data_IF_170110055611
#
_entry.id   IF_170110055611
#
_cell.length_a   1.000
_cell.length_b   1.000
_cell.length_c   1.000
_cell.angle_alpha   90.00
_cell.angle_beta   90.00
_cell.angle_gamma   90.00
#
_symmetry.space_group_name_H-M   'P 1'
#
loop_
_entity.id
_entity.type
_entity.pdbx_description
1 polymer ?
#
# COMPACT_ATOMS: atom_id res chain seq x y z
N UNK A 1 -4.29 19.02 17.12
CA UNK A 1 -5.51 19.19 18.21
C UNK A 1 -6.49 18.33 17.98
N UNK A 2 -6.39 17.33 19.17
CA UNK A 2 -7.28 15.86 18.58
C UNK A 2 -8.54 16.15 20.32
N UNK A 3 -9.67 15.73 19.90
CA UNK A 3 -10.87 15.88 21.35
C UNK A 3 -11.12 14.67 20.89
N UNK A 4 -11.73 14.11 21.95
CA UNK A 4 -11.95 12.50 22.06
C UNK A 4 -13.89 12.17 21.75
N UNK A 5 -13.76 11.09 21.74
CA UNK A 5 -15.18 10.73 21.84
C UNK A 5 -15.84 9.30 22.88
N UNK A 6 -16.47 9.67 24.40
CA UNK A 6 -16.94 8.31 24.87
C UNK A 6 -17.47 7.56 24.38
N UNK A 7 -17.67 6.26 24.72
CA UNK A 7 -18.75 5.16 24.55
C UNK A 7 -19.35 5.44 25.48
N UNK A 8 -20.70 5.28 24.66
CA UNK A 8 -21.94 5.13 25.87
C UNK A 8 -22.35 3.60 25.45
N UNK A 9 -22.59 2.75 26.48
CA UNK A 9 -22.89 1.52 26.51
C UNK A 9 -24.29 1.53 26.20
N UNK A 10 -25.18 0.49 25.37
CA UNK A 10 -26.40 -0.17 25.67
C UNK A 10 -26.47 -1.82 25.73
N UNK A 11 -27.08 -2.31 26.60
CA UNK A 11 -27.36 -3.65 26.52
C UNK A 11 -28.95 -3.88 26.07
N UNK A 12 -29.10 -5.34 25.45
CA UNK A 12 -29.89 -6.11 26.23
C UNK A 12 -30.96 -6.87 24.68
N UNK A 13 -30.52 -8.12 25.21
CA UNK A 13 -31.89 -9.14 24.87
C UNK A 13 -32.57 -9.59 23.41
N UNK A 14 -32.23 -10.53 22.76
CA UNK A 14 -33.03 -11.91 22.52
C UNK A 14 -34.53 -12.24 22.55
N UNK A 15 -35.63 -12.45 21.45
CA UNK A 15 -36.32 -13.60 21.68
C UNK A 15 -36.39 -14.26 19.94
N UNK A 16 -36.61 -15.58 20.45
CA UNK A 16 -36.95 -17.16 20.11
C UNK A 16 -38.18 -17.64 19.29
N UNK A 17 -38.43 -17.69 18.16
CA UNK A 17 -39.51 -18.97 17.57
C UNK A 17 -39.93 -18.55 15.65
N UNK A 18 -40.15 -19.75 15.26
CA UNK A 18 -40.59 -20.80 14.85
C UNK A 18 -40.72 -21.51 13.41
N UNK A 19 -40.26 -22.50 13.60
CA UNK A 19 -40.34 -23.15 12.45
C UNK A 19 -41.68 -23.59 12.25
N UNK A 20 -42.69 -23.63 11.18
CA UNK A 20 -43.26 -24.95 10.68
C UNK A 20 -43.52 -25.20 8.91
N UNK A 21 -43.27 -26.48 8.78
CA UNK A 21 -43.10 -27.22 7.73
C UNK A 21 -44.36 -27.34 6.79
N UNK A 22 -43.88 -27.33 5.28
CA UNK A 22 -45.47 -26.97 4.40
C UNK A 22 -44.52 -28.58 3.44
N UNK A 23 -45.45 -29.64 3.85
CA UNK A 23 -45.15 -31.10 2.86
C UNK A 23 -45.92 -30.88 1.64
N UNK A 24 -44.78 -31.29 0.32
CA UNK A 24 -45.20 -31.14 -1.36
C UNK A 24 -45.49 -32.91 -1.21
N UNK A 25 -46.95 -32.85 -1.43
CA UNK A 25 -47.99 -34.34 -2.14
C UNK A 25 -47.01 -34.53 -3.63
N UNK A 26 -47.19 -35.79 -3.56
CA UNK A 26 -46.13 -36.48 -4.93
C UNK A 26 -47.91 -36.70 -6.10
N UNK A 27 -47.71 -36.53 -7.12
CA UNK A 27 -47.88 -36.72 -8.20
C UNK A 27 -47.20 -38.08 -8.91
N UNK A 28 -47.54 -39.11 -9.42
CA UNK A 28 -46.83 -39.55 -10.03
C UNK A 28 -47.57 -39.93 -11.61
N UNK A 29 -46.96 -40.59 -12.91
CA UNK A 29 -47.73 -39.91 -14.27
C UNK A 29 -48.08 -40.65 -14.75
N UNK A 30 -48.56 -40.42 -16.09
CA UNK A 30 -49.03 -41.44 -17.23
C UNK A 30 -49.14 -40.83 -18.28
N UNK A 31 -49.24 -42.37 -19.04
CA UNK A 31 -47.63 -42.66 -20.40
C UNK A 31 -47.65 -41.81 -21.56
N UNK A 32 -46.37 -42.30 -22.13
CA UNK A 32 -45.68 -42.24 -23.63
C UNK A 32 -46.67 -42.67 -24.75
N UNK A 33 -46.61 -41.69 -25.53
CA UNK A 33 -47.35 -41.68 -26.77
C UNK A 33 -46.21 -41.54 -27.51
N UNK A 34 -45.38 -42.49 -28.13
CA UNK A 34 -44.19 -42.60 -29.21
C UNK A 34 -44.60 -41.58 -30.60
N UNK A 35 -43.75 -40.62 -31.14
CA UNK A 35 -43.88 -40.17 -32.36
C UNK A 35 -42.60 -39.89 -32.91
N UNK A 36 -41.93 -40.89 -34.23
CA UNK A 36 -40.98 -40.82 -34.49
C UNK A 36 -41.08 -39.11 -35.77
N UNK A 37 -39.78 -38.51 -36.03
CA UNK A 37 -39.71 -37.80 -37.20
C UNK A 37 -38.57 -37.28 -36.85
N UNK A 38 -37.21 -37.51 -37.70
CA UNK A 38 -36.10 -36.79 -38.17
C UNK A 38 -35.60 -36.10 -37.27
N UNK A 39 -33.86 -35.91 -37.64
CA UNK A 39 -32.82 -35.37 -37.07
C UNK A 39 -32.69 -33.96 -37.38
N UNK A 40 -33.67 -33.10 -36.68
CA UNK A 40 -32.87 -31.83 -36.98
C UNK A 40 -31.09 -31.59 -36.29
N UNK A 41 -30.33 -31.44 -37.35
CA UNK A 41 -28.71 -30.93 -36.76
C UNK A 41 -28.58 -29.55 -36.26
N UNK A 42 -29.23 -29.63 -34.63
CA UNK A 42 -28.77 -28.65 -33.82
C UNK A 42 -27.29 -28.09 -33.75
N UNK A 43 -27.00 -27.54 -34.28
CA UNK A 43 -25.45 -26.53 -33.28
C UNK A 43 -26.17 -26.96 -32.28
N UNK A 44 -25.56 -27.31 -31.26
CA UNK A 44 -25.41 -27.14 -29.84
C UNK A 44 -24.88 -26.87 -29.59
N UNK A 45 -24.84 -24.98 -29.42
CA UNK A 45 -23.76 -24.27 -28.24
C UNK A 45 -23.46 -24.99 -27.03
N UNK A 46 -22.13 -25.90 -27.25
CA UNK A 46 -21.46 -26.32 -26.12
C UNK A 46 -21.88 -25.44 -24.77
N UNK A 47 -22.66 -25.86 -23.99
CA UNK A 47 -22.15 -25.06 -22.67
C UNK A 47 -21.08 -24.91 -22.25
N UNK A 48 -20.24 -23.92 -21.80
CA UNK A 48 -19.16 -24.19 -21.38
C UNK A 48 -19.29 -25.02 -19.82
N UNK A 49 -18.28 -26.32 -19.74
CA UNK A 49 -18.35 -26.94 -19.21
C UNK A 49 -16.94 -26.91 -17.81
N UNK A 50 -17.38 -27.01 -16.98
CA UNK A 50 -16.31 -27.02 -15.47
C UNK A 50 -16.30 -28.20 -15.69
N UNK A 51 -14.35 -27.75 -16.00
CA UNK A 51 -13.32 -29.11 -15.92
C UNK A 51 -13.93 -30.09 -14.67
N UNK A 52 -13.82 -31.19 -14.72
CA UNK A 52 -13.70 -32.65 -14.11
C UNK A 52 -13.41 -33.05 -12.93
N UNK A 53 -11.86 -31.75 -12.86
CA UNK A 53 -11.33 -31.60 -11.98
C UNK A 53 -11.55 -30.57 -10.94
N UNK A 54 -12.47 -29.53 -11.20
CA UNK A 54 -13.01 -28.39 -10.35
C UNK A 54 -14.31 -29.13 -9.53
N UNK A 55 -14.20 -29.23 -8.30
CA UNK A 55 -15.20 -29.50 -7.34
C UNK A 55 -16.63 -29.10 -7.17
N UNK A 56 -17.62 -30.06 -7.48
CA UNK A 56 -19.18 -29.35 -7.54
C UNK A 56 -19.28 -28.91 -6.32
N UNK A 57 -18.74 -29.30 -5.28
CA UNK A 57 -18.99 -28.68 -4.14
C UNK A 57 -17.44 -28.84 -2.99
N UNK A 58 -17.87 -27.63 -2.31
CA UNK A 58 -16.24 -27.35 -1.39
C UNK A 58 -16.83 -28.05 -0.38
N UNK A 59 -16.07 -28.35 0.81
CA UNK A 59 -16.40 -29.15 2.24
C UNK A 59 -15.33 -28.57 3.14
N UNK A 60 -15.53 -27.77 3.79
CA UNK A 60 -14.47 -27.43 4.74
C UNK A 60 -13.74 -28.56 5.78
N UNK A 61 -12.73 -28.81 5.94
CA UNK A 61 -12.13 -30.29 6.78
C UNK A 61 -11.34 -29.42 8.09
N UNK A 62 -11.55 -27.96 8.28
CA UNK A 62 -10.91 -27.63 9.34
C UNK A 62 -11.17 -26.35 10.06
N UNK A 63 -11.42 -26.17 11.84
CA UNK A 63 -11.94 -25.31 12.53
C UNK A 63 -11.40 -23.93 12.54
N UNK A 64 -11.18 -23.67 11.16
CA UNK A 64 -10.47 -22.33 11.58
C UNK A 64 -11.14 -21.27 11.29
N UNK A 65 -12.25 -21.03 12.00
CA UNK A 65 -13.19 -19.94 11.42
C UNK A 65 -12.86 -18.99 10.70
N UNK A 66 -11.88 -18.16 10.82
CA UNK A 66 -11.99 -16.78 10.30
C UNK A 66 -11.19 -17.05 9.04
N UNK A 67 -9.93 -17.77 8.44
CA UNK A 67 -9.92 -18.20 7.25
C UNK A 67 -10.78 -18.96 6.63
N UNK A 68 -11.75 -19.82 7.05
CA UNK A 68 -12.64 -19.98 6.38
C UNK A 68 -13.91 -18.84 5.77
N UNK A 69 -14.17 -17.91 6.95
CA UNK A 69 -15.10 -16.82 6.29
C UNK A 69 -14.26 -15.96 5.14
N UNK A 70 -12.76 -15.76 5.00
CA UNK A 70 -12.07 -14.95 4.20
C UNK A 70 -12.16 -15.65 3.19
N UNK A 71 -12.03 -16.75 2.80
CA UNK A 71 -11.87 -18.07 2.22
C UNK A 71 -13.66 -18.15 1.11
N UNK A 72 -14.41 -18.41 1.67
CA UNK A 72 -15.78 -17.68 1.34
C UNK A 72 -16.12 -16.65 0.53
N UNK A 73 -16.17 -15.48 1.38
CA UNK A 73 -15.83 -14.21 1.43
C UNK A 73 -14.72 -13.57 -0.40
N UNK A 74 -13.69 -14.08 -0.79
CA UNK A 74 -12.61 -14.55 -1.81
C UNK A 74 -13.70 -15.35 -2.91
N UNK A 75 -14.42 -16.96 -2.55
CA UNK A 75 -15.16 -16.86 -3.53
C UNK A 75 -15.91 -15.85 -3.91
N UNK A 76 -16.93 -15.38 -2.79
CA UNK A 76 -18.20 -14.53 -3.33
C UNK A 76 -17.82 -13.49 -3.80
N UNK A 77 -16.76 -12.58 -3.44
CA UNK A 77 -16.02 -11.55 -4.71
C UNK A 77 -15.45 -12.19 -6.01
N UNK A 78 -15.43 -13.43 -6.35
CA UNK A 78 -14.67 -14.13 -7.71
C UNK A 78 -13.09 -13.63 -7.56
N UNK A 79 -12.71 -13.86 -6.67
CA UNK A 79 -11.26 -13.93 -6.19
C UNK A 79 -10.51 -14.81 -6.17
N UNK A 80 -11.04 -16.22 -6.10
CA UNK A 80 -10.88 -17.47 -6.24
C UNK A 80 -11.46 -17.78 -8.11
N UNK A 81 -10.03 -18.46 -8.59
CA UNK A 81 -10.84 -18.74 -9.76
C UNK A 81 -10.10 -20.54 -9.87
N UNK A 82 -10.04 -21.39 -11.13
CA UNK A 82 -10.02 -22.62 -11.31
C UNK A 82 -8.75 -23.34 -10.80
N UNK A 83 -7.60 -22.26 -10.92
CA UNK A 83 -6.25 -22.90 -10.62
C UNK A 83 -5.84 -22.84 -9.31
N UNK A 84 -6.64 -22.07 -8.65
CA UNK A 84 -5.95 -21.70 -6.96
C UNK A 84 -6.72 -23.26 -6.18
N UNK A 85 -7.73 -23.49 -7.28
CA UNK A 85 -8.40 -25.09 -7.05
C UNK A 85 -7.17 -26.34 -7.42
N UNK A 86 -6.12 -26.03 -7.73
CA UNK A 86 -5.53 -27.44 -8.50
C UNK A 86 -4.50 -28.35 -6.68
N UNK A 87 -5.10 -29.50 -7.23
CA UNK A 87 -4.30 -30.72 -6.20
C UNK A 87 -2.74 -30.74 -6.33
N UNK A 88 -2.45 -30.75 -4.99
CA UNK A 88 -3.08 -31.27 -3.81
C UNK A 88 -3.34 -29.71 -3.26
N UNK A 89 -4.45 -29.48 -2.88
CA UNK A 89 -4.80 -28.49 -1.68
C UNK A 89 -5.12 -29.46 -0.66
N UNK A 90 -3.88 -29.34 0.51
CA UNK A 90 -4.59 -29.78 1.84
C UNK A 90 -5.22 -29.55 3.16
N UNK A 91 -5.58 -27.56 3.23
CA UNK A 91 -6.56 -27.20 3.53
C UNK A 91 -7.37 -25.62 3.41
N UNK A 92 -7.89 -25.08 3.99
CA UNK A 92 -8.66 -23.71 2.66
C UNK A 92 -7.83 -22.63 3.05
N UNK A 93 -6.21 -22.39 3.96
CA UNK A 93 -5.60 -21.62 4.07
C UNK A 93 -4.88 -21.58 2.74
N UNK A 94 -4.16 -22.50 2.41
CA UNK A 94 -3.41 -22.75 0.73
C UNK A 94 -4.68 -22.53 -0.49
N UNK A 95 -5.61 -22.78 0.05
CA UNK A 95 -6.37 -22.20 -1.08
C UNK A 95 -6.32 -20.24 -1.26
N UNK A 96 -6.99 -20.06 -0.38
CA UNK A 96 -6.67 -18.63 0.26
C UNK A 96 -5.69 -18.10 0.02
N UNK A 97 -4.70 -18.43 0.57
CA UNK A 97 -3.19 -17.98 -0.25
C UNK A 97 -2.38 -17.99 -1.43
N UNK A 98 -2.89 -19.35 -1.90
CA UNK A 98 -3.24 -18.99 -3.68
C UNK A 98 -3.53 -18.22 -4.37
N UNK A 99 -5.17 -17.89 -3.88
CA UNK A 99 -6.07 -16.48 -4.43
C UNK A 99 -5.62 -15.65 -4.33
N UNK A 100 -4.94 -15.21 -3.20
CA UNK A 100 -4.45 -14.00 -2.42
C UNK A 100 -3.31 -13.84 -3.24
N UNK A 101 -2.36 -14.38 -3.51
CA UNK A 101 -1.17 -14.19 -4.02
C UNK A 101 -1.14 -14.27 -4.84
N UNK A 102 -1.91 -14.83 -5.81
CA UNK A 102 -2.50 -14.32 -7.50
C UNK A 102 -2.60 -13.33 -8.14
N UNK A 103 -4.11 -12.97 -7.11
CA UNK A 103 -4.36 -11.02 -6.94
C UNK A 103 -3.27 -10.80 -6.62
N UNK A 104 -2.43 -10.59 -5.74
CA UNK A 104 -0.92 -9.40 -5.38
C UNK A 104 0.26 -9.47 -6.74
N UNK A 105 -0.04 -10.57 -7.53
CA UNK A 105 0.96 -10.82 -8.73
C UNK A 105 0.18 -10.31 -9.66
N UNK A 106 -1.31 -10.00 -9.57
CA UNK A 106 -1.86 -9.21 -11.14
C UNK A 106 -1.79 -8.24 -10.95
N UNK A 107 -2.11 -7.31 -9.37
CA UNK A 107 -1.86 -5.83 -9.36
C UNK A 107 -0.46 -5.23 -9.36
N UNK A 108 0.91 -6.14 -8.97
CA UNK A 108 2.15 -5.80 -8.96
C UNK A 108 2.76 -5.89 -10.35
N UNK A 109 2.26 -6.53 -11.33
CA UNK A 109 2.55 -6.96 -12.67
C UNK A 109 2.61 -5.48 -13.43
N UNK A 110 4.27 -5.24 -13.73
CA UNK A 110 5.15 -4.61 -14.43
C UNK A 110 5.14 -3.13 -13.83
N UNK A 111 5.25 -3.28 -12.45
CA UNK A 111 5.93 -2.35 -11.32
C UNK A 111 7.53 -3.14 -11.74
N UNK A 112 8.55 -1.62 -12.10
CA UNK A 112 9.84 -1.50 -11.92
C UNK A 112 10.93 -1.42 -11.08
N UNK A 113 10.39 -0.75 -10.27
CA UNK A 113 10.95 0.06 -9.02
C UNK A 113 10.53 -0.62 -7.97
N UNK A 114 8.95 -0.86 -7.65
CA UNK A 114 8.80 -1.62 -6.51
C UNK A 114 7.99 -2.90 -6.56
N UNK A 115 8.95 -3.39 -5.07
CA UNK A 115 8.30 -4.75 -4.94
C UNK A 115 7.54 -5.33 -3.89
N UNK A 116 6.64 -4.50 -4.02
CA UNK A 116 5.48 -4.68 -2.41
C UNK A 116 5.28 -6.28 -2.32
N UNK A 117 5.30 -6.58 -0.76
CA UNK A 117 4.81 -7.72 -0.24
C UNK A 117 3.63 -7.43 0.64
N UNK A 118 2.36 -8.73 -0.10
CA UNK A 118 1.12 -8.08 1.01
C UNK A 118 0.72 -9.55 1.70
N UNK A 119 0.94 -9.24 2.62
CA UNK A 119 0.67 -11.16 3.51
C UNK A 119 -0.73 -11.23 4.14
N UNK A 120 -1.67 -11.99 4.10
CA UNK A 120 -2.73 -12.31 4.66
C UNK A 120 -2.69 -13.28 6.12
N UNK A 121 -3.01 -12.58 7.45
CA UNK A 121 -2.00 -12.84 8.29
C UNK A 121 -3.73 -12.71 9.27
N UNK A 122 -3.46 -13.50 10.29
CA UNK A 122 -5.05 -13.55 11.59
C UNK A 122 -4.17 -12.97 13.18
N UNK A 123 -2.96 -12.53 12.81
CA UNK A 123 -1.78 -11.48 13.55
C UNK A 123 -0.42 -11.47 13.26
N UNK A 124 -0.24 -10.32 14.02
CA UNK A 124 1.46 -10.11 14.06
C UNK A 124 2.16 -10.24 14.80
N UNK A 125 3.00 -10.73 14.37
CA UNK A 125 4.11 -11.84 15.45
C UNK A 125 5.24 -11.27 14.37
N UNK A 126 6.04 -9.97 15.70
CA UNK A 126 7.57 -9.48 15.47
C UNK A 126 8.11 -10.12 15.94
N UNK A 127 9.60 -10.99 15.27
CA UNK A 127 10.79 -11.69 15.55
C UNK A 127 11.49 -10.76 16.39
N UNK A 128 10.56 -10.50 17.74
CA UNK A 128 11.67 -9.32 18.56
C UNK A 128 10.87 -9.28 19.93
N UNK A 129 10.06 -7.99 19.47
CA UNK A 129 8.96 -7.70 20.67
C UNK A 129 7.91 -8.14 20.98
N UNK A 130 7.94 -7.97 22.30
CA UNK A 130 6.92 -8.56 23.72
C UNK A 130 5.40 -8.21 23.52
N UNK A 131 5.07 -7.46 22.22
CA UNK A 131 3.69 -6.98 21.72
C UNK A 131 3.30 -8.15 20.46
N UNK A 132 2.59 -9.35 20.91
CA UNK A 132 1.90 -9.73 19.80
C UNK A 132 0.70 -8.79 19.59
N UNK A 133 0.42 -8.35 18.45
CA UNK A 133 -0.56 -7.76 17.65
C UNK A 133 -1.74 -8.66 17.36
N UNK A 134 -2.84 -8.95 18.44
CA UNK A 134 -3.96 -10.07 18.00
C UNK A 134 -5.00 -9.38 17.37
N UNK A 135 -5.33 -9.79 16.05
CA UNK A 135 -6.12 -9.33 15.55
C UNK A 135 -7.84 -8.96 16.11
N UNK A 136 -7.93 -10.09 17.38
CA UNK A 136 -9.12 -10.22 17.74
C UNK A 136 -10.21 -11.04 16.62
N UNK A 137 -10.90 -10.74 15.91
CA UNK A 137 -12.50 -11.05 15.31
C UNK A 137 -11.81 -10.74 13.66
N UNK A 138 -10.63 -9.94 13.63
CA UNK A 138 -10.33 -9.49 12.38
C UNK A 138 -9.03 -10.51 11.25
N UNK A 139 -9.29 -10.23 10.15
CA UNK A 139 -8.28 -10.75 8.81
C UNK A 139 -7.54 -9.20 9.05
N UNK A 140 -6.11 -9.69 8.87
CA UNK A 140 -5.07 -8.44 8.74
C UNK A 140 -4.21 -8.65 7.22
N UNK A 141 -4.30 -7.96 6.65
CA UNK A 141 -3.62 -7.38 4.99
C UNK A 141 -2.43 -6.06 5.49
N UNK A 142 -1.42 -7.16 5.96
CA UNK A 142 0.08 -6.73 6.43
C UNK A 142 1.01 -6.17 5.07
N UNK A 143 1.62 -5.01 4.61
CA UNK A 143 2.33 -4.37 3.86
C UNK A 143 4.05 -4.47 4.13
N UNK A 144 4.98 -5.22 3.32
CA UNK A 144 6.06 -4.83 3.34
C UNK A 144 6.66 -4.92 2.07
N UNK A 145 7.87 -4.39 2.12
CA UNK A 145 8.34 -3.99 0.82
C UNK A 145 9.78 -4.99 0.43
N UNK A 146 10.31 -5.68 -0.51
CA UNK A 146 11.47 -6.18 -0.99
C UNK A 146 12.06 -5.11 -1.73
N UNK A 147 11.91 -4.03 -2.44
CA UNK A 147 12.59 -3.30 -3.25
C UNK A 147 13.83 -2.37 -1.95
N UNK A 148 14.90 -2.44 -2.51
CA UNK A 148 16.11 -1.51 -2.23
C UNK A 148 16.92 -1.00 -3.29
N UNK A 149 16.18 0.07 -4.47
CA UNK A 149 16.28 0.34 -5.41
C UNK A 149 17.15 1.78 -4.87
N UNK A 150 18.17 2.30 -5.20
CA UNK A 150 18.74 3.24 -5.02
C UNK A 150 18.50 4.67 -6.26
N UNK A 151 18.01 5.67 -6.72
CA UNK A 151 17.43 6.53 -7.60
C UNK A 151 18.06 8.02 -6.98
N UNK A 152 18.96 8.31 -8.60
CA UNK A 152 19.48 9.49 -8.51
C UNK A 152 18.69 10.75 -8.91
N UNK A 153 17.61 11.56 -8.40
CA UNK A 153 16.48 12.49 -9.44
C UNK A 153 17.35 13.96 -9.57
N UNK A 154 17.73 14.22 -9.02
CA UNK A 154 18.61 16.03 -8.90
C UNK A 154 18.33 16.21 -9.98
N UNK A 155 19.18 15.38 -11.18
CA UNK A 155 19.55 16.05 -12.89
C UNK A 155 17.99 16.18 -13.58
N UNK A 156 17.02 14.58 -13.24
CA UNK A 156 15.81 14.37 -14.11
C UNK A 156 14.87 15.82 -13.41
N UNK A 157 14.20 15.71 -12.22
CA UNK A 157 13.88 17.08 -11.54
C UNK A 157 14.48 18.35 -11.70
N UNK A 158 15.41 18.85 -12.01
CA UNK A 158 16.28 19.74 -12.79
C UNK A 158 15.70 20.31 -13.96
N UNK A 159 16.08 19.16 -14.92
CA UNK A 159 15.94 19.35 -16.21
C UNK A 159 14.31 19.68 -16.66
N UNK A 160 13.33 18.90 -15.80
CA UNK A 160 11.92 19.52 -15.88
C UNK A 160 11.64 20.98 -15.26
N UNK A 161 12.27 21.06 -14.16
CA UNK A 161 12.04 22.61 -13.90
C UNK A 161 12.22 23.80 -14.75
N UNK A 162 13.57 23.43 -15.29
CA UNK A 162 14.34 23.82 -16.70
C UNK A 162 13.76 24.13 -17.63
N UNK A 163 12.74 23.02 -18.18
CA UNK A 163 12.02 22.51 -19.28
C UNK A 163 10.64 23.65 -18.63
N UNK A 164 9.90 23.66 -17.60
CA UNK A 164 9.08 24.22 -17.75
C UNK A 164 9.05 24.99 -15.97
N UNK A 165 9.24 26.13 -15.66
CA UNK A 165 9.15 26.74 -14.16
C UNK A 165 7.40 26.17 -13.39
N UNK A 166 8.64 25.59 -12.51
CA UNK A 166 7.25 25.28 -10.96
C UNK A 166 6.43 24.03 -11.54
N UNK A 167 7.24 22.91 -12.81
CA UNK A 167 6.75 21.73 -13.00
C UNK A 167 7.56 20.60 -12.30
N UNK A 168 9.08 20.96 -12.24
CA UNK A 168 9.89 20.01 -11.49
C UNK A 168 9.21 19.60 -9.96
N UNK A 169 8.96 21.21 -9.09
CA UNK A 169 8.31 21.02 -7.66
C UNK A 169 7.16 20.88 -7.79
N UNK A 170 6.17 21.06 -8.90
CA UNK A 170 5.37 20.68 -8.72
C UNK A 170 5.13 18.82 -8.77
N UNK A 171 5.54 18.52 -9.32
CA UNK A 171 5.81 16.75 -9.46
C UNK A 171 6.47 16.52 -8.33
N UNK A 172 7.68 16.94 -7.72
CA UNK A 172 8.30 16.52 -6.50
C UNK A 172 6.96 16.77 -5.12
N UNK A 173 6.71 17.82 -5.26
CA UNK A 173 5.29 17.42 -4.59
C UNK A 173 4.11 16.66 -4.59
N UNK A 174 3.09 16.28 -5.59
CA UNK A 174 2.94 14.99 -6.04
C UNK A 174 2.83 13.30 -5.40
N UNK A 175 4.52 14.26 -5.92
CA UNK A 175 5.60 12.17 -5.51
C UNK A 175 5.20 12.09 -3.76
N UNK A 176 5.55 13.37 -3.29
CA UNK A 176 5.54 13.16 -1.77
C UNK A 176 4.50 12.69 -1.50
N UNK A 177 3.23 13.75 -1.63
CA UNK A 177 1.86 12.94 -1.04
C UNK A 177 1.47 11.71 -1.66
N UNK A 178 1.97 11.25 -2.86
CA UNK A 178 1.72 9.53 -3.21
C UNK A 178 2.72 8.95 -2.33
N UNK A 179 3.93 8.74 -1.98
CA UNK A 179 4.71 8.58 -1.34
C UNK A 179 4.07 7.79 0.50
N UNK A 180 3.49 9.07 1.13
CA UNK A 180 2.56 8.95 2.31
C UNK A 180 1.33 8.41 1.88
N UNK A 181 1.09 7.79 1.14
CA UNK A 181 -0.63 7.23 1.21
C UNK A 181 -0.31 5.47 0.32
N UNK A 182 1.11 4.95 0.27
CA UNK A 182 1.68 3.77 -0.19
C UNK A 182 2.55 3.41 0.47
N UNK A 183 3.71 3.25 0.12
CA UNK A 183 4.95 2.55 0.78
C UNK A 183 6.11 3.79 1.52
N UNK A 184 6.71 3.65 2.81
CA UNK A 184 8.02 4.57 3.05
C UNK A 184 9.15 4.69 1.93
N UNK A 185 9.78 5.85 2.01
CA UNK A 185 10.54 5.78 1.07
C UNK A 185 11.47 7.03 1.85
N UNK A 186 12.53 6.94 1.49
CA UNK A 186 13.46 7.42 1.84
C UNK A 186 13.98 8.64 1.26
N UNK A 187 13.61 9.46 0.99
CA UNK A 187 13.54 10.95 0.07
C UNK A 187 14.22 12.31 1.13
N UNK A 188 14.40 13.22 -0.15
CA UNK A 188 14.79 14.69 0.80
C UNK A 188 13.54 14.93 1.50
N UNK A 189 12.28 14.62 0.78
CA UNK A 189 11.50 15.68 2.13
C UNK A 189 11.42 14.55 3.11
N UNK A 190 11.10 13.44 3.13
CA UNK A 190 10.98 12.16 4.93
C UNK A 190 12.47 12.63 5.30
N UNK A 191 13.66 12.64 4.62
CA UNK A 191 14.62 12.39 5.57
C UNK A 191 14.70 14.13 6.24
N UNK A 192 14.29 15.49 5.23
CA UNK A 192 13.91 16.30 6.02
C UNK A 192 13.15 15.94 7.45
N UNK A 193 11.89 15.37 7.30
CA UNK A 193 11.01 15.19 8.58
C UNK A 193 12.15 14.31 9.26
N UNK A 194 12.53 13.26 9.42
CA UNK A 194 13.80 12.60 10.00
C UNK A 194 15.02 13.76 10.59
N UNK A 195 15.01 14.39 10.03
CA UNK A 195 16.75 15.64 10.57
C UNK A 195 15.85 16.26 11.47
N UNK A 196 14.27 16.47 11.31
CA UNK A 196 13.91 17.74 12.12
C UNK A 196 13.95 16.73 13.33
N UNK A 197 13.21 15.56 13.21
CA UNK A 197 13.40 14.34 14.70
C UNK A 197 14.69 14.06 15.13
N UNK A 198 15.40 13.77 14.46
CA UNK A 198 16.64 13.10 15.32
C UNK A 198 17.77 14.21 15.83
N UNK A 199 18.35 15.10 14.84
CA UNK A 199 18.89 16.78 15.71
C UNK A 199 18.55 17.62 15.46
N UNK A 200 17.15 18.03 15.81
CA UNK A 200 16.39 19.43 16.15
C UNK A 200 15.38 19.10 16.88
N UNK A 201 15.11 18.21 17.54
CA UNK A 201 14.25 17.86 18.90
C UNK A 201 12.63 18.25 18.16
N UNK A 202 12.12 18.03 17.12
CA UNK A 202 11.14 18.06 16.02
C UNK A 202 11.10 19.67 16.28
N UNK A 203 11.66 20.02 15.98
CA UNK A 203 11.60 21.78 15.39
C UNK A 203 12.55 21.45 13.60
N UNK A 204 12.40 22.88 13.26
CA UNK A 204 12.67 23.11 12.04
C UNK A 204 14.22 23.31 11.66
N UNK A 205 14.51 24.00 12.50
CA UNK A 205 16.14 24.05 12.85
C UNK A 205 16.58 23.87 14.53
N UNK A 206 17.96 23.93 14.49
CA UNK A 206 18.74 23.80 15.10
C UNK A 206 18.63 24.56 16.39
N UNK A 207 17.72 25.99 16.46
CA UNK A 207 17.82 26.51 17.47
C UNK A 207 17.47 26.48 18.95
N UNK A 208 16.53 25.41 18.98
CA UNK A 208 16.30 24.98 20.32
C UNK A 208 17.40 24.12 21.05
N UNK A 209 17.87 23.45 20.75
CA UNK A 209 19.23 22.87 21.02
C UNK A 209 20.37 23.50 21.34
N UNK A 210 20.25 24.64 20.41
CA UNK A 210 21.36 25.97 20.43
C UNK A 210 21.29 26.31 21.85
N UNK A 211 20.23 26.70 21.93
CA UNK A 211 19.74 27.59 23.82
C UNK A 211 19.79 26.59 24.21
N UNK A 212 19.38 25.01 24.58
CA UNK A 212 19.42 24.00 25.49
C UNK A 212 20.76 24.36 26.08
N UNK A 213 21.97 24.16 25.21
CA UNK A 213 23.84 23.70 25.19
C UNK A 213 23.79 25.18 25.95
N UNK A 214 23.16 26.34 26.09
CA UNK A 214 23.95 27.77 26.76
C UNK A 214 23.23 27.69 28.11
N UNK A 215 22.21 27.25 28.16
CA UNK A 215 21.67 26.96 29.06
C UNK A 215 22.30 25.78 30.38
N UNK A 216 22.85 24.86 29.63
CA UNK A 216 23.75 23.87 29.97
C UNK A 216 25.33 24.68 30.00
N UNK A 217 25.92 25.61 29.90
CA UNK A 217 26.92 26.17 29.86
C UNK A 217 27.49 25.82 29.53
N UNK A 218 27.31 24.88 28.01
CA UNK A 218 28.24 24.59 27.27
C UNK A 218 28.25 25.53 26.09
N UNK A 219 29.50 25.51 24.99
CA UNK A 219 29.54 26.66 24.16
C UNK A 219 28.95 25.74 22.82
N UNK A 220 28.05 26.03 21.74
CA UNK A 220 27.30 25.84 20.84
C UNK A 220 28.98 25.32 19.71
N UNK A 221 29.48 26.25 19.71
CA UNK A 221 30.97 26.04 18.86
C UNK A 221 31.60 24.61 18.50
N UNK A 222 31.56 24.10 20.64
CA UNK A 222 32.34 23.00 21.14
C UNK A 222 31.28 21.83 20.62
N UNK A 223 30.01 21.92 20.09
CA UNK A 223 29.50 20.57 20.13
C UNK A 223 29.14 20.42 18.61
N UNK A 224 29.56 18.95 18.12
CA UNK A 224 29.54 18.73 17.15
C UNK A 224 27.83 18.59 17.14
N UNK A 225 26.89 19.84 15.92
CA UNK A 225 25.68 19.71 15.74
C UNK A 225 25.31 20.08 14.45
N UNK A 226 24.60 18.90 13.74
CA UNK A 226 24.01 19.16 12.11
C UNK A 226 22.57 19.81 12.26
N UNK A 227 23.22 20.81 11.15
CA UNK A 227 22.44 22.13 10.68
C UNK A 227 21.63 22.08 9.86
N UNK A 228 20.54 23.12 10.17
CA UNK A 228 19.67 23.03 8.39
C UNK A 228 20.40 23.23 7.40
N UNK A 229 21.55 24.18 7.30
CA UNK A 229 22.25 24.89 6.04
C UNK A 229 23.15 23.49 6.34
N UNK A 230 23.44 22.32 6.85
CA UNK A 230 24.28 21.28 6.48
C UNK A 230 23.54 20.63 5.78
N UNK A 231 22.03 19.70 5.87
CA UNK A 231 21.30 19.55 4.94
C UNK A 231 20.77 20.01 3.58
N UNK A 232 21.04 21.62 3.42
CA UNK A 232 20.44 22.20 2.43
C UNK A 232 21.63 22.49 1.41
N UNK A 233 22.85 22.11 2.31
CA UNK A 233 24.32 22.22 1.11
C UNK A 233 24.27 22.06 -0.12
N UNK A 234 23.70 20.68 -0.50
CA UNK A 234 23.95 19.74 -1.77
C UNK A 234 22.46 19.44 -2.33
N UNK A 235 21.33 19.96 -2.16
CA UNK A 235 20.13 19.87 -2.47
C UNK A 235 19.42 21.33 -2.12
N UNK A 236 18.61 21.50 -3.22
CA UNK A 236 17.73 22.87 -3.05
C UNK A 236 16.55 22.71 -2.62
N UNK A 237 16.13 23.77 -1.83
CA UNK A 237 15.02 23.71 -0.39
C UNK A 237 13.68 22.91 -1.07
N UNK A 238 13.77 23.62 -2.40
CA UNK A 238 12.33 23.10 -3.11
C UNK A 238 11.97 21.61 -3.19
N UNK A 239 13.17 20.50 -3.15
CA UNK A 239 13.51 19.49 -3.49
C UNK A 239 13.18 18.68 -1.88
N UNK A 240 13.07 18.86 -0.72
CA UNK A 240 12.94 18.74 0.28
C UNK A 240 11.62 19.53 1.02
N UNK A 241 11.09 20.40 1.09
CA UNK A 241 9.91 21.09 1.00
C UNK A 241 9.18 21.44 -0.49
N UNK A 242 8.96 20.89 -1.44
CA UNK A 242 8.16 20.72 -2.82
C UNK A 242 6.88 21.62 -2.00
N UNK A 243 6.42 22.41 -2.68
CA UNK A 243 5.32 23.23 -3.23
C UNK A 243 4.05 23.05 -4.29
N UNK A 244 2.98 23.28 -4.46
CA UNK A 244 2.35 22.83 -5.55
C UNK A 244 2.23 24.40 -6.17
N UNK A 245 3.07 24.47 -7.35
CA UNK A 245 3.45 25.77 -8.23
C UNK A 245 2.53 25.85 -9.24
N UNK A 246 1.93 24.62 -9.66
CA UNK A 246 0.75 24.44 -10.71
C UNK A 246 -0.39 23.66 -10.53
N UNK A 247 -1.49 24.08 -10.90
CA UNK A 247 -3.01 23.70 -10.50
C UNK A 247 -3.10 22.57 -11.78
N UNK A 248 -4.41 21.73 -11.23
CA UNK A 248 -4.13 20.36 -12.07
C UNK A 248 -4.91 21.11 -13.51
N UNK A 249 -5.59 22.26 -13.71
CA UNK A 249 -5.66 23.23 -14.63
C UNK A 249 -4.39 23.61 -15.42
N UNK A 250 -3.30 24.29 -15.27
CA UNK A 250 -2.15 24.55 -15.62
C UNK A 250 -1.47 23.07 -16.28
N UNK A 251 -1.38 22.52 -15.62
CA UNK A 251 -1.14 21.11 -15.83
C UNK A 251 -2.04 19.93 -17.21
N UNK A 252 -2.91 20.15 -17.00
CA UNK A 252 -3.66 19.90 -18.28
C UNK A 252 -3.52 21.02 -19.51
N UNK A 253 -3.41 22.25 -19.37
CA UNK A 253 -3.10 23.16 -20.78
C UNK A 253 -1.38 22.67 -20.85
N UNK A 254 -0.28 22.74 -19.92
CA UNK A 254 0.82 21.65 -20.73
C UNK A 254 0.98 20.52 -21.13
N UNK A 255 0.03 19.61 -20.78
CA UNK A 255 -0.32 18.83 -21.71
C UNK A 255 -0.44 18.70 -23.64
N UNK A 256 -1.67 20.15 -23.32
CA UNK A 256 -2.21 20.11 -24.06
C UNK A 256 -1.03 21.20 -25.79
N UNK A 257 -0.38 21.46 -24.55
CA UNK A 257 0.46 22.96 -25.86
C UNK A 257 2.03 22.34 -25.39
N UNK A 258 2.32 21.31 -25.43
CA UNK A 258 3.78 21.27 -24.88
C UNK A 258 4.36 19.86 -25.45
N UNK A 259 5.79 19.92 -25.77
CA UNK A 259 5.94 18.22 -26.08
C UNK A 259 7.07 17.32 -25.27
N UNK A 260 7.45 16.11 -25.73
CA UNK A 260 8.63 15.55 -24.96
C UNK A 260 8.45 15.83 -23.05
N UNK A 261 9.57 16.16 -22.43
CA UNK A 261 10.22 16.21 -21.12
C UNK A 261 8.50 16.76 -20.21
N UNK A 262 8.39 17.71 -20.97
CA UNK A 262 7.38 18.74 -20.09
C UNK A 262 5.15 18.20 -20.02
N UNK A 263 5.71 17.64 -21.26
CA UNK A 263 4.55 17.14 -21.30
C UNK A 263 4.34 15.52 -20.58
N UNK A 264 5.31 14.84 -20.64
CA UNK A 264 5.07 13.83 -19.83
C UNK A 264 5.49 14.14 -18.47
N UNK A 265 6.11 14.53 -17.82
CA UNK A 265 6.20 15.17 -16.33
C UNK A 265 4.85 15.98 -15.73
N UNK A 266 4.22 16.58 -16.75
CA UNK A 266 2.77 17.17 -16.45
C UNK A 266 1.66 15.74 -16.30
N UNK A 267 1.52 14.97 -17.09
CA UNK A 267 1.06 13.81 -17.24
C UNK A 267 1.33 12.85 -15.73
N UNK A 268 2.28 12.76 -15.57
CA UNK A 268 2.36 12.13 -14.60
C UNK A 268 2.19 12.72 -13.28
N UNK A 269 2.39 13.92 -12.69
CA UNK A 269 1.89 15.17 -11.48
C UNK A 269 0.62 15.25 -12.00
N UNK A 270 -0.39 15.24 -12.71
CA UNK A 270 -1.60 15.30 -12.78
C UNK A 270 -1.93 14.06 -12.50
N UNK A 271 -1.90 12.72 -12.81
CA UNK A 271 -1.76 11.30 -12.77
C UNK A 271 -1.87 11.02 -11.24
N UNK A 272 -0.57 11.28 -10.71
CA UNK A 272 -0.37 11.55 -9.23
C UNK A 272 -1.59 12.06 -8.66
N UNK A 273 -1.65 13.54 -8.63
CA UNK A 273 -2.86 14.33 -7.71
C UNK A 273 -4.35 13.39 -8.02
N UNK A 274 -4.71 12.40 -8.98
CA UNK A 274 -5.80 11.94 -9.38
C UNK A 274 -6.08 10.67 -8.80
N UNK A 275 -4.98 9.77 -8.66
CA UNK A 275 -5.31 8.91 -8.10
C UNK A 275 -5.30 9.16 -6.42
N UNK A 276 -4.87 10.16 -5.63
CA UNK A 276 -5.14 10.79 -4.36
C UNK A 276 -6.60 10.82 -4.23
N UNK A 277 -7.35 9.93 -3.95
CA UNK A 277 -9.39 9.91 -4.05
C UNK A 277 -9.38 10.20 -2.50
N UNK A 278 -10.76 10.83 -2.40
CA UNK A 278 -11.53 10.73 -1.64
C UNK A 278 -12.04 9.59 -0.62
N UNK A 279 -11.53 9.57 0.56
CA UNK A 279 -12.00 8.09 1.42
C UNK A 279 -10.97 7.04 1.22
N UNK A 280 -10.17 6.78 0.00
CA UNK A 280 -8.43 5.93 0.32
C UNK A 280 -7.83 6.40 1.66
N UNK A 281 -7.36 5.30 2.40
CA UNK A 281 -6.37 5.44 3.14
C UNK A 281 -5.21 4.16 2.79
N UNK A 282 -4.05 5.05 3.02
CA UNK A 282 -2.70 4.08 2.84
C UNK A 282 -3.05 2.66 4.27
N UNK A 283 -1.45 2.14 3.84
CA UNK A 283 -1.56 0.96 5.17
C UNK A 283 -1.10 1.87 6.08
N UNK A 284 -1.75 1.88 7.13
CA UNK A 284 -0.92 2.61 8.64
C UNK A 284 -1.08 1.34 9.77
N UNK A 285 -0.79 1.92 10.75
CA UNK A 285 -1.10 1.10 12.02
C UNK A 285 -1.80 2.42 13.06
N UNK A 286 -2.96 1.23 13.57
CA UNK A 286 -3.78 1.61 14.51
C UNK A 286 -3.05 2.02 15.72
N UNK A 287 -2.19 1.45 16.25
CA UNK A 287 -1.15 1.28 17.90
C UNK A 287 0.20 1.70 17.21
N UNK A 288 1.00 2.22 17.91
CA UNK A 288 2.57 2.32 17.80
C UNK A 288 2.87 1.17 17.60
N UNK A 289 3.74 0.48 16.36
CA UNK A 289 4.32 -0.70 16.81
C UNK A 289 5.62 -0.70 16.26
N UNK A 290 6.50 0.42 16.11
CA UNK A 290 7.82 0.97 16.27
C UNK A 290 8.07 2.16 14.87
N UNK A 291 9.40 2.17 15.38
CA UNK A 291 9.61 3.29 14.09
C UNK A 291 9.75 2.24 12.50
N UNK A 292 9.24 2.82 11.38
CA UNK A 292 9.61 1.71 9.67
C UNK A 292 11.12 1.99 9.66
N UNK A 293 11.91 0.93 9.60
CA UNK A 293 13.64 1.01 9.18
C UNK A 293 14.19 0.30 7.42
N UNK A 294 12.68 -0.23 7.43
CA UNK A 294 13.16 -0.89 5.92
C UNK A 294 12.20 0.12 4.58
N UNK A 295 12.69 1.43 3.97
CA UNK A 295 12.01 2.24 3.01
C UNK A 295 12.06 1.06 1.62
N UNK A 296 11.13 1.61 0.93
CA UNK A 296 10.75 0.82 -0.05
C UNK A 296 11.60 1.31 -1.57
N UNK A 297 12.16 2.34 -1.39
CA UNK A 297 13.16 3.05 -2.04
C UNK A 297 14.22 4.15 -1.23
N UNK A 298 15.67 4.03 -2.12
CA UNK A 298 15.94 5.28 -1.59
C UNK A 298 16.73 6.56 -2.54
N UNK A 299 16.47 7.52 -2.51
CA UNK A 299 15.26 8.55 -3.91
C UNK A 299 16.35 9.72 -3.13
N UNK A 300 17.67 10.05 -3.74
CA UNK A 300 18.57 10.88 -3.58
C UNK A 300 18.60 11.74 -4.79
N UNK A 301 18.80 13.18 -4.19
CA UNK A 301 18.98 14.48 -4.89
C UNK A 301 20.44 14.18 -5.61
N UNK A 302 21.30 13.68 -5.13
CA UNK A 302 22.62 13.71 -6.03
C UNK A 302 23.51 12.17 -4.76
N UNK A 303 24.33 11.76 -5.32
CA UNK A 303 25.21 10.97 -4.35
C UNK A 303 25.98 11.79 -3.38
N UNK A 304 26.24 13.16 -3.39
CA UNK A 304 26.36 13.93 -2.56
C UNK A 304 25.67 14.39 -1.39
N UNK A 305 24.56 13.96 -1.44
CA UNK A 305 23.49 14.67 -0.52
C UNK A 305 23.26 13.90 0.79
N UNK A 306 22.29 14.49 1.82
CA UNK A 306 22.51 13.85 3.13
C UNK A 306 21.35 13.07 3.33
N UNK A 307 20.13 12.02 2.65
CA UNK A 307 19.45 11.55 2.31
C UNK A 307 19.82 10.35 3.45
N UNK A 308 20.94 9.82 2.44
CA UNK A 308 21.58 8.53 3.21
C UNK A 308 22.07 9.13 4.41
N UNK A 309 22.82 9.71 4.64
CA UNK A 309 23.16 9.84 6.15
C UNK A 309 22.18 9.97 7.14
N UNK A 310 21.46 11.03 6.90
CA UNK A 310 20.25 11.34 7.96
C UNK A 310 19.28 9.72 8.09
N UNK A 311 19.29 9.39 7.06
CA UNK A 311 18.65 8.07 7.26
C UNK A 311 19.16 6.84 8.17
N UNK A 312 20.83 6.90 8.07
CA UNK A 312 21.30 5.87 8.68
C UNK A 312 21.26 6.08 9.86
N UNK A 313 21.66 7.53 10.10
CA UNK A 313 21.69 7.96 11.85
C UNK A 313 20.38 7.22 12.37
N UNK A 314 19.22 7.65 11.67
CA UNK A 314 17.76 7.51 11.82
C UNK A 314 18.09 5.74 12.19
N UNK A 315 18.56 5.01 12.00
CA UNK A 315 17.98 3.67 11.50
C UNK A 315 19.20 3.33 12.20
N UNK A 316 20.08 3.56 13.01
CA UNK A 316 20.77 3.23 14.04
C UNK A 316 20.14 3.46 15.45
N UNK A 317 19.53 4.86 15.47
CA UNK A 317 18.60 5.32 16.60
C UNK A 317 17.58 4.20 16.48
N UNK A 318 16.85 3.93 15.73
CA UNK A 318 15.18 3.39 15.97
C UNK A 318 15.63 1.57 15.79
N UNK A 319 16.71 1.02 15.30
CA UNK A 319 17.06 -0.38 15.84
C UNK A 319 17.57 -0.45 17.13
N UNK A 320 17.58 0.45 18.44
CA UNK A 320 18.17 0.63 19.26
C UNK A 320 16.43 0.61 20.43
N UNK A 321 15.39 0.78 19.46
CA UNK A 321 14.17 0.95 20.32
C UNK A 321 13.19 -0.47 19.30
N UNK A 322 12.35 -0.01 19.38
CA UNK A 322 10.86 -1.15 18.85
C UNK A 322 10.76 -0.30 17.42
N UNK A 323 11.43 -1.36 16.51
CA UNK A 323 11.57 -0.93 15.17
C UNK A 323 10.26 -2.14 14.26
N UNK A 324 9.96 -1.63 13.16
CA UNK A 324 9.28 -2.30 12.18
C UNK A 324 9.85 -2.48 10.49
N UNK A 325 9.89 -3.59 10.40
CA UNK A 325 10.03 -3.52 8.30
C UNK A 325 8.52 -3.32 7.68
N UNK A 326 7.14 -3.62 8.37
CA UNK A 326 6.22 -3.39 7.93
C UNK A 326 5.73 -2.12 7.36
N UNK A 327 4.91 -1.57 6.38
CA UNK A 327 4.82 -0.24 6.37
C UNK A 327 3.14 -0.16 7.12
N UNK A 328 2.61 -1.03 7.82
CA UNK A 328 1.20 -1.38 7.77
C UNK A 328 0.33 -1.85 7.66
N UNK A 329 -0.92 -2.03 8.38
CA UNK A 329 -1.99 -3.05 7.48
C UNK A 329 -3.15 -2.34 7.24
N UNK A 330 -4.20 -3.24 6.71
CA UNK A 330 -5.64 -3.37 7.29
C UNK A 330 -5.92 -4.60 7.79
N UNK A 331 -6.59 -3.83 8.85
CA UNK A 331 -7.17 -5.30 9.67
C UNK A 331 -9.31 -4.93 9.37
N UNK A 332 -9.61 -5.52 9.19
CA UNK A 332 -11.02 -5.93 8.43
C UNK A 332 -11.54 -7.36 8.97
N UNK A 333 -13.16 -7.08 9.19
CA UNK A 333 -13.88 -8.37 9.04
C UNK A 333 -13.75 -9.10 7.82
N UNK A 334 -14.06 -10.54 8.09
CA UNK A 334 -14.05 -11.62 7.58
C UNK A 334 -15.09 -12.02 6.63
N UNK A 335 -15.80 -10.52 6.19
CA UNK A 335 -16.88 -10.62 5.84
C UNK A 335 -17.31 -9.59 4.41
N UNK A 336 -17.99 -9.71 3.30
CA UNK A 336 -17.84 -9.37 1.93
C UNK A 336 -17.65 -7.80 2.26
N UNK A 337 -18.20 -6.86 3.21
CA UNK A 337 -17.87 -5.67 3.12
C UNK A 337 -16.64 -4.97 3.43
N UNK A 338 -15.74 -5.84 4.67
CA UNK A 338 -14.23 -5.60 5.51
C UNK A 338 -13.40 -5.63 4.05
N UNK A 339 -13.61 -7.07 3.61
CA UNK A 339 -12.66 -8.29 2.47
C UNK A 339 -13.04 -7.07 1.33
N UNK A 340 -13.68 -7.04 0.91
CA UNK A 340 -14.41 -6.00 -0.58
C UNK A 340 -13.82 -4.40 -0.28
N UNK A 341 -14.22 -3.85 0.99
CA UNK A 341 -13.23 -2.92 0.74
C UNK A 341 -11.32 -3.04 0.52
N UNK A 342 -11.13 -3.42 1.48
CA UNK A 342 -9.92 -3.99 1.64
C UNK A 342 -9.09 -4.15 0.22
N UNK A 343 -9.88 -5.36 -0.48
CA UNK A 343 -9.13 -5.04 -2.08
C UNK A 343 -9.29 -4.20 -2.82
N UNK A 344 -10.73 -3.45 -2.89
CA UNK A 344 -10.36 -1.96 -3.34
C UNK A 344 -9.49 -0.62 -3.40
N UNK A 345 -9.29 -1.08 -1.83
CA UNK A 345 -7.99 0.02 -1.41
C UNK A 345 -6.82 -0.72 -1.80
N UNK A 346 -5.98 -2.10 -1.58
CA UNK A 346 -5.38 -2.50 -2.23
C UNK A 346 -5.46 -2.54 -3.83
N UNK A 347 -6.14 -2.53 -4.83
CA UNK A 347 -6.09 -1.81 -5.60
C UNK A 347 -5.64 -0.14 -6.19
N UNK A 348 -6.20 0.60 -5.36
CA UNK A 348 -5.67 1.68 -5.44
C UNK A 348 -4.42 1.72 -4.77
N UNK A 349 -4.32 1.10 -3.81
CA UNK A 349 -2.62 1.11 -3.50
C UNK A 349 -1.93 0.94 -5.08
N UNK A 350 -2.11 0.05 -5.51
CA UNK A 350 -1.28 0.13 -6.26
C UNK A 350 -1.38 0.45 -7.65
N UNK A 351 -2.61 1.76 -8.01
CA UNK A 351 -2.63 2.11 -8.78
C UNK A 351 -1.97 3.61 -9.03
N UNK A 352 -1.67 4.02 -7.12
CA UNK A 352 -1.00 5.21 -6.89
C UNK A 352 0.36 4.71 -7.19
N UNK A 353 0.48 3.22 -6.55
CA UNK A 353 2.31 2.80 -6.56
C UNK A 353 2.72 2.37 -8.25
N UNK A 354 1.93 2.42 -9.23
CA UNK A 354 2.38 2.92 -10.67
C UNK A 354 2.62 3.88 -11.66
N UNK A 355 1.92 4.82 -10.57
CA UNK A 355 1.70 6.48 -11.00
C UNK A 355 3.29 6.90 -10.09
N UNK A 356 3.49 6.27 -9.29
CA UNK A 356 5.06 6.52 -8.50
C UNK A 356 6.11 6.16 -9.29
N UNK A 357 6.22 5.11 -9.79
CA UNK A 357 7.03 4.26 -10.58
C UNK A 357 7.02 5.15 -11.94
N UNK A 358 6.26 5.38 -12.69
CA UNK A 358 6.07 6.69 -13.75
C UNK A 358 7.26 7.45 -13.24
N UNK A 359 6.11 8.59 -12.38
CA UNK A 359 6.77 9.53 -11.98
C UNK A 359 8.43 9.78 -11.35
N UNK A 360 9.04 8.52 -10.93
CA UNK A 360 10.65 8.20 -10.53
C UNK A 360 11.18 7.45 -11.65
N UNK A 361 10.70 7.18 -12.59
CA UNK A 361 11.18 6.52 -13.95
C UNK A 361 11.38 7.82 -14.93
N UNK A 362 10.75 8.58 -14.69
CA UNK A 362 10.66 9.98 -15.26
C UNK A 362 12.32 11.06 -14.61
N UNK A 363 12.18 10.47 -13.84
CA UNK A 363 13.26 11.92 -13.10
C UNK A 363 14.64 11.40 -12.36
N UNK A 364 14.14 9.66 -11.97
CA UNK A 364 15.47 8.86 -11.69
C UNK A 364 16.55 8.17 -12.01
N UNK A 365 17.86 8.36 -12.38
CA UNK A 365 18.24 7.51 -12.60
C UNK A 365 19.13 6.44 -11.40
N UNK A 366 18.52 5.31 -11.73
CA UNK A 366 18.88 4.39 -11.03
C UNK A 366 20.76 4.21 -10.93
N UNK A 367 20.92 3.61 -9.54
CA UNK A 367 22.24 3.17 -9.29
C UNK A 367 22.52 1.66 -8.69
N UNK A 368 23.39 1.06 -9.63
CA UNK A 368 22.98 -0.37 -9.19
C UNK A 368 23.79 -0.26 -8.16
N UNK A 369 23.50 -0.99 -6.93
CA UNK A 369 24.22 -1.02 -5.64
C UNK A 369 25.04 -1.65 -5.50
N UNK A 370 26.36 -1.43 -5.16
CA UNK A 370 27.36 -2.56 -4.72
C UNK A 370 26.71 -3.00 -3.51
N UNK A 371 25.73 -4.32 -3.55
CA UNK A 371 25.45 -4.95 -2.40
C UNK A 371 25.94 -5.65 -1.56
#
# INVERSE_FOLDING_TARGET
MYSGIERVHTTGRTRRRTAINAQLEKHSPSPVAEHSKLPLSTCAISIPSINCAVPKKFVIRHDVKKTTLALITFLDLGLVSEIDLEEPWETEAVVLGRAFNRFIEQESSGLALYNPVIVLTDSLSDDGSSNDFDAGDNILFSFYSKSREYLLIGKGAESIENAYPGLGETLMYQIGRAVYATLDCATPQSCLDLAKYSYWQGEDDEKMVIEECLAEGESPEDVEMYRRSDYFAKLPEWAADPKQKLSPAQLRKIIRTSDGLACEAAQAALELSQQLIDGYRGPYFEEFIGDNIDPALFVRWSEEDDVERVYDDYYYHATQSDCTDSHGYYSVQPDKEGIGKAVEDIRQFFRILRALDTAFSLIGKRIDGEG
#
